data_IF_932701808483
#
_entry.id   IF_932701808483
#
_cell.length_a   1.000
_cell.length_b   1.000
_cell.length_c   1.000
_cell.angle_alpha   90.00
_cell.angle_beta   90.00
_cell.angle_gamma   90.00
#
_symmetry.space_group_name_H-M   'P 1'
#
loop_
_entity.id
_entity.type
_entity.pdbx_description
1 polymer ?
#
# COMPACT_ATOMS: atom_id res chain seq x y z
N UNK A 1 -39.95 -40.45 53.41
CA UNK A 1 -40.04 -40.23 52.11
C UNK A 1 -39.59 -38.86 51.40
N UNK A 2 -39.70 -38.26 52.03
CA UNK A 2 -39.53 -36.59 51.72
C UNK A 2 -38.11 -36.14 51.35
N UNK A 3 -37.20 -36.22 52.21
CA UNK A 3 -35.48 -36.62 52.19
C UNK A 3 -34.70 -36.59 51.63
N UNK A 4 -35.43 -38.16 50.59
CA UNK A 4 -34.82 -39.11 49.62
C UNK A 4 -35.44 -38.14 48.30
N UNK A 5 -35.74 -37.53 48.23
CA UNK A 5 -36.84 -37.43 47.22
C UNK A 5 -35.78 -35.82 47.00
N UNK A 6 -35.62 -34.96 48.11
CA UNK A 6 -35.06 -33.88 47.90
C UNK A 6 -33.70 -34.16 47.86
N UNK A 7 -33.15 -35.39 48.19
CA UNK A 7 -31.56 -35.46 47.93
C UNK A 7 -30.94 -35.93 46.51
N UNK A 8 -32.48 -36.39 45.91
CA UNK A 8 -32.02 -36.38 44.55
C UNK A 8 -32.52 -35.49 43.54
N UNK A 9 -33.04 -34.75 43.72
CA UNK A 9 -33.50 -33.16 42.86
C UNK A 9 -31.69 -32.46 43.01
N UNK A 10 -31.45 -32.37 44.81
CA UNK A 10 -30.17 -31.63 44.78
C UNK A 10 -28.99 -32.37 43.94
N UNK A 11 -28.66 -33.75 44.34
CA UNK A 11 -27.85 -34.54 43.70
C UNK A 11 -27.88 -34.51 41.71
N UNK A 12 -29.17 -34.08 41.17
CA UNK A 12 -29.13 -34.24 39.90
C UNK A 12 -28.88 -32.51 39.53
N UNK A 13 -29.39 -31.38 40.66
CA UNK A 13 -28.68 -30.05 40.56
C UNK A 13 -27.08 -29.71 40.31
N UNK A 14 -26.68 -30.18 41.50
CA UNK A 14 -25.20 -30.48 41.09
C UNK A 14 -24.32 -30.77 39.99
N UNK A 15 -25.02 -32.01 39.32
CA UNK A 15 -23.94 -32.74 38.44
C UNK A 15 -24.33 -31.58 36.79
N UNK A 16 -25.70 -31.01 36.84
CA UNK A 16 -25.99 -29.97 36.01
C UNK A 16 -25.42 -28.96 36.07
N UNK A 17 -25.04 -28.47 37.08
CA UNK A 17 -24.12 -27.17 37.58
C UNK A 17 -22.74 -27.66 37.31
N UNK A 18 -21.91 -28.88 37.80
CA UNK A 18 -21.27 -29.39 37.47
C UNK A 18 -20.47 -29.22 35.63
N UNK A 19 -21.21 -29.78 35.28
CA UNK A 19 -21.44 -29.67 34.02
C UNK A 19 -20.96 -28.31 33.24
N UNK A 20 -22.52 -27.21 33.23
CA UNK A 20 -22.19 -26.25 33.01
C UNK A 20 -20.89 -25.55 33.38
N UNK A 21 -20.16 -25.96 34.39
CA UNK A 21 -19.12 -25.25 34.97
C UNK A 21 -18.03 -25.61 34.22
N UNK A 22 -17.47 -26.79 33.83
CA UNK A 22 -16.84 -27.66 32.92
C UNK A 22 -16.82 -26.81 31.54
N UNK A 23 -18.22 -26.64 31.14
CA UNK A 23 -18.28 -26.09 29.90
C UNK A 23 -18.11 -24.73 29.79
N UNK A 24 -18.22 -24.16 31.01
CA UNK A 24 -17.39 -22.38 31.06
C UNK A 24 -16.46 -22.20 31.13
N UNK A 25 -15.88 -23.44 31.58
CA UNK A 25 -14.12 -23.11 31.90
C UNK A 25 -13.22 -23.65 30.76
N UNK A 26 -14.00 -24.25 29.70
CA UNK A 26 -13.41 -24.71 28.42
C UNK A 26 -13.67 -23.43 27.63
N UNK A 27 -15.03 -22.53 27.51
CA UNK A 27 -15.18 -21.39 26.63
C UNK A 27 -14.14 -20.04 27.21
N UNK A 28 -14.14 -20.19 28.66
CA UNK A 28 -13.91 -19.44 28.78
C UNK A 28 -11.24 -19.16 28.13
N UNK A 29 -10.87 -20.37 28.87
CA UNK A 29 -10.01 -20.99 28.21
C UNK A 29 -10.04 -20.55 26.67
N UNK A 30 -10.92 -20.91 25.85
CA UNK A 30 -10.82 -20.59 24.38
C UNK A 30 -10.60 -19.29 24.14
N UNK A 31 -11.98 -17.90 24.77
CA UNK A 31 -11.69 -16.71 24.66
C UNK A 31 -10.39 -16.25 25.02
N UNK A 32 -9.56 -16.58 25.94
CA UNK A 32 -8.99 -16.26 27.02
C UNK A 32 -7.89 -16.62 25.40
N UNK A 33 -7.49 -17.30 25.05
CA UNK A 33 -6.55 -17.82 23.97
C UNK A 33 -6.86 -16.86 22.68
N UNK A 34 -7.76 -17.11 22.39
CA UNK A 34 -7.98 -15.73 21.16
C UNK A 34 -8.09 -14.83 21.19
N UNK A 35 -8.19 -13.85 22.93
CA UNK A 35 -7.63 -12.47 22.98
C UNK A 35 -5.75 -12.50 23.17
N UNK A 36 -5.29 -13.66 23.48
CA UNK A 36 -3.81 -13.88 23.76
C UNK A 36 -3.49 -13.59 22.36
N UNK A 37 -3.89 -14.31 21.25
CA UNK A 37 -3.35 -14.53 20.13
C UNK A 37 -3.74 -12.80 19.41
N UNK A 38 -5.07 -12.42 19.33
CA UNK A 38 -4.99 -10.75 18.96
C UNK A 38 -4.12 -9.46 19.21
N UNK A 39 -3.90 -10.06 20.52
CA UNK A 39 -2.70 -9.25 20.99
C UNK A 39 -1.60 -9.11 20.64
N UNK A 40 -1.09 -10.39 20.25
CA UNK A 40 0.00 -10.76 20.04
C UNK A 40 0.01 -10.25 18.16
N UNK A 41 -0.90 -11.00 17.06
CA UNK A 41 -0.91 -10.01 15.89
C UNK A 41 -1.20 -8.50 15.73
N UNK A 42 -1.55 -8.02 17.26
CA UNK A 42 -1.56 -6.77 16.93
C UNK A 42 -0.51 -5.83 17.08
N UNK A 43 0.16 -6.44 18.05
CA UNK A 43 1.60 -6.04 18.57
C UNK A 43 2.54 -6.04 17.11
N UNK A 44 2.85 -7.35 16.40
CA UNK A 44 3.26 -7.49 15.19
C UNK A 44 3.13 -6.44 14.30
N UNK A 45 1.37 -6.17 13.87
CA UNK A 45 1.23 -5.76 12.88
C UNK A 45 1.73 -4.08 12.87
N UNK A 46 1.22 -3.92 14.12
CA UNK A 46 2.07 -2.52 14.64
C UNK A 46 3.33 -2.51 14.39
N UNK A 47 4.28 -3.08 14.94
CA UNK A 47 5.92 -2.84 14.63
C UNK A 47 6.11 -3.09 13.19
N UNK A 48 5.50 -4.41 12.32
CA UNK A 48 5.97 -4.29 11.07
C UNK A 48 5.67 -2.99 10.19
N UNK A 49 4.42 -2.27 10.79
CA UNK A 49 4.13 -1.06 10.20
C UNK A 49 4.95 0.14 10.40
N UNK A 50 5.54 0.09 11.48
CA UNK A 50 6.83 0.98 12.01
C UNK A 50 7.83 1.04 11.34
N UNK A 51 8.70 -0.39 11.55
CA UNK A 51 9.90 -0.71 10.85
C UNK A 51 9.56 -0.82 9.50
N UNK A 52 8.81 -0.77 8.70
CA UNK A 52 8.59 -0.60 6.98
C UNK A 52 8.35 1.03 6.73
N UNK A 53 7.90 1.52 7.29
CA UNK A 53 7.57 3.15 6.96
C UNK A 53 8.71 3.98 7.79
N UNK A 54 9.64 2.96 8.80
CA UNK A 54 10.63 4.06 9.41
C UNK A 54 12.46 3.57 8.38
N UNK A 55 11.96 2.48 7.91
CA UNK A 55 13.12 1.94 7.14
C UNK A 55 12.61 3.01 6.01
N UNK A 56 11.46 3.18 4.71
CA UNK A 56 11.11 4.10 3.65
C UNK A 56 11.69 5.50 4.20
N UNK A 57 11.21 6.14 5.27
CA UNK A 57 11.78 7.43 5.47
C UNK A 57 13.09 7.50 5.90
N UNK A 58 13.80 6.56 6.05
CA UNK A 58 15.50 6.61 6.49
C UNK A 58 15.89 6.52 4.72
N UNK A 59 15.18 5.97 3.70
CA UNK A 59 15.75 5.84 2.39
C UNK A 59 15.65 7.34 2.24
N UNK A 60 14.70 7.58 2.09
CA UNK A 60 14.15 9.37 1.81
C UNK A 60 14.68 10.03 2.28
N UNK A 61 15.25 10.08 3.21
CA UNK A 61 16.18 11.36 4.02
C UNK A 61 17.47 11.14 3.54
N UNK A 62 18.18 10.07 3.22
CA UNK A 62 19.50 9.74 2.47
C UNK A 62 19.33 10.02 1.18
N UNK A 63 17.98 9.55 0.48
CA UNK A 63 18.18 10.13 -0.85
C UNK A 63 18.19 11.51 -1.21
N UNK A 64 17.31 12.11 -0.13
CA UNK A 64 17.37 13.71 0.13
C UNK A 64 18.87 14.45 0.41
N UNK A 65 19.36 14.00 1.29
CA UNK A 65 20.97 14.40 1.61
C UNK A 65 21.81 14.33 0.54
N UNK A 66 21.74 13.13 -0.51
CA UNK A 66 22.58 12.63 -1.39
C UNK A 66 22.27 13.81 -2.15
N UNK A 67 21.06 13.98 -2.77
CA UNK A 67 20.27 14.95 -3.66
C UNK A 67 21.37 16.46 -3.36
N UNK A 68 20.72 16.64 -2.52
CA UNK A 68 21.28 17.87 -1.79
C UNK A 68 22.84 18.20 -2.29
N UNK A 69 23.46 17.49 -1.57
CA UNK A 69 25.00 17.34 -1.50
C UNK A 69 25.42 17.62 -3.42
N UNK A 70 24.72 16.53 -4.11
CA UNK A 70 24.89 16.87 -5.53
C UNK A 70 24.41 18.14 -6.23
N UNK A 71 23.50 18.53 -5.69
CA UNK A 71 23.04 20.08 -6.12
C UNK A 71 24.18 21.02 -5.74
N UNK A 72 24.98 21.36 -4.57
CA UNK A 72 25.07 22.01 -3.89
C UNK A 72 26.92 21.80 -4.88
N UNK A 73 27.64 20.77 -4.82
CA UNK A 73 28.53 20.66 -5.81
C UNK A 73 28.30 21.36 -7.22
N UNK A 74 27.20 21.27 -7.82
CA UNK A 74 26.81 21.43 -9.25
C UNK A 74 26.69 23.09 -9.03
N UNK A 75 25.97 23.48 -8.72
CA UNK A 75 26.19 25.23 -7.87
C UNK A 75 27.85 25.74 -7.76
N UNK A 76 28.70 25.10 -6.87
CA UNK A 76 29.74 25.46 -7.02
C UNK A 76 30.18 25.62 -8.51
N UNK A 77 30.27 24.03 -9.20
CA UNK A 77 31.25 24.35 -10.80
C UNK A 77 30.79 24.88 -11.63
N UNK A 78 29.32 25.37 -11.21
CA UNK A 78 28.72 26.42 -12.12
C UNK A 78 29.13 28.19 -12.15
N UNK A 79 29.03 28.10 -10.77
CA UNK A 79 29.44 29.77 -10.32
C UNK A 79 31.03 29.71 -10.63
N UNK A 80 32.01 29.06 -10.46
CA UNK A 80 33.54 28.86 -10.79
C UNK A 80 33.56 28.91 -12.69
N UNK A 81 32.78 28.20 -13.63
CA UNK A 81 33.02 28.04 -14.92
C UNK A 81 32.39 29.55 -15.24
N UNK A 82 31.52 30.18 -14.67
CA UNK A 82 31.04 31.20 -14.87
C UNK A 82 32.02 32.54 -14.78
N UNK A 83 32.82 32.75 -13.38
CA UNK A 83 33.59 33.68 -12.35
C UNK A 83 34.73 33.62 -14.16
N UNK A 84 35.06 32.24 -14.46
CA UNK A 84 36.51 32.04 -15.60
C UNK A 84 36.02 32.54 -16.68
N UNK A 85 34.62 31.99 -17.14
CA UNK A 85 34.36 32.82 -18.32
C UNK A 85 34.00 33.94 -19.36
N UNK A 86 34.34 35.39 -17.90
CA UNK A 86 34.05 36.47 -18.24
C UNK A 86 32.25 37.00 -19.20
N UNK A 87 31.61 36.20 -19.24
CA UNK A 87 30.47 36.01 -19.87
C UNK A 87 29.19 37.73 -19.38
N UNK A 88 28.97 38.43 -20.56
CA UNK A 88 27.81 39.33 -20.37
C UNK A 88 26.75 38.98 -19.78
N UNK A 89 26.61 38.93 -18.14
CA UNK A 89 25.71 39.07 -17.28
C UNK A 89 24.27 38.87 -17.76
N UNK A 90 23.98 39.49 -18.64
CA UNK A 90 22.49 39.95 -19.48
C UNK A 90 22.20 39.17 -20.82
N UNK A 91 23.22 38.29 -21.20
CA UNK A 91 22.97 37.32 -22.34
C UNK A 91 22.82 36.09 -21.26
N UNK A 92 23.67 36.17 -20.34
CA UNK A 92 23.76 34.54 -19.50
C UNK A 92 22.20 34.39 -19.11
N UNK A 93 21.95 35.69 -18.23
CA UNK A 93 20.12 35.33 -17.74
C UNK A 93 19.38 35.04 -19.22
N UNK A 94 19.33 35.82 -20.03
CA UNK A 94 18.32 35.59 -21.24
C UNK A 94 18.15 33.96 -21.49
N UNK A 95 18.99 33.01 -21.58
CA UNK A 95 19.69 32.09 -22.26
C UNK A 95 19.33 31.69 -20.77
N UNK A 96 19.83 31.70 -19.73
CA UNK A 96 19.36 30.27 -18.40
C UNK A 96 17.46 30.68 -18.87
N UNK A 97 16.90 32.10 -18.52
CA UNK A 97 15.47 32.13 -18.45
C UNK A 97 14.39 30.84 -19.55
N UNK A 98 15.38 31.53 -21.10
CA UNK A 98 14.58 30.04 -21.95
C UNK A 98 14.89 29.29 -21.72
N UNK A 99 15.90 28.68 -21.02
CA UNK A 99 16.17 27.18 -20.99
C UNK A 99 15.12 26.22 -19.85
N UNK A 100 15.16 27.34 -18.73
CA UNK A 100 14.09 27.00 -17.93
C UNK A 100 12.75 26.80 -18.58
N UNK A 101 12.09 27.61 -19.31
CA UNK A 101 11.22 27.74 -20.04
C UNK A 101 10.97 26.32 -20.34
N UNK A 102 12.07 26.24 -21.24
CA UNK A 102 11.90 24.90 -22.53
C UNK A 102 11.87 23.56 -21.20
N UNK A 103 12.72 23.94 -20.84
CA UNK A 103 12.52 22.53 -19.46
C UNK A 103 11.53 22.51 -18.79
N UNK A 104 11.27 23.79 -18.11
CA UNK A 104 9.59 23.47 -17.61
C UNK A 104 8.19 22.94 -18.35
N UNK A 105 8.25 23.65 -19.86
CA UNK A 105 7.46 23.00 -21.37
C UNK A 105 7.34 21.57 -21.04
N UNK A 106 8.79 20.61 -21.18
CA UNK A 106 9.39 19.95 -21.67
C UNK A 106 8.06 18.61 -20.54
N UNK A 107 9.07 19.01 -18.95
CA UNK A 107 8.50 18.65 -17.80
C UNK A 107 6.78 18.46 -17.49
N UNK A 108 6.45 19.24 -17.94
CA UNK A 108 4.78 19.78 -18.22
C UNK A 108 3.95 18.66 -19.10
N UNK A 109 4.40 18.49 -20.27
CA UNK A 109 4.73 17.44 -21.31
C UNK A 109 4.87 16.04 -21.10
N UNK A 110 5.55 15.44 -20.32
CA UNK A 110 6.19 14.56 -19.86
C UNK A 110 5.13 13.92 -18.69
N UNK A 111 4.59 15.04 -17.93
CA UNK A 111 3.50 14.73 -16.68
C UNK A 111 2.40 14.66 -17.53
N UNK A 112 1.59 15.16 -18.60
CA UNK A 112 0.61 14.93 -19.11
C UNK A 112 0.47 13.65 -19.71
N UNK A 113 1.66 13.31 -20.75
CA UNK A 113 1.44 12.29 -21.56
C UNK A 113 1.50 11.05 -20.49
N UNK A 114 2.71 10.55 -19.33
CA UNK A 114 2.15 9.73 -18.54
C UNK A 114 0.84 9.62 -17.91
N UNK A 115 0.19 10.60 -17.76
CA UNK A 115 -1.28 10.73 -17.22
C UNK A 115 -1.99 10.39 -18.43
N UNK A 116 -2.08 10.71 -19.49
CA UNK A 116 -2.78 10.02 -20.62
C UNK A 116 -2.42 8.66 -21.05
N UNK A 117 -1.66 8.19 -20.62
CA UNK A 117 -1.09 6.95 -20.56
C UNK A 117 -1.81 6.37 -19.99
N UNK A 118 -1.61 6.70 -18.30
CA UNK A 118 -2.25 5.71 -17.47
C UNK A 118 -3.91 5.58 -17.22
N UNK A 119 -4.07 6.68 -18.28
CA UNK A 119 -5.74 6.86 -18.29
C UNK A 119 -6.43 5.88 -19.71
N UNK A 120 -5.38 5.68 -20.84
CA UNK A 120 -5.73 4.37 -21.88
C UNK A 120 -5.80 3.05 -20.78
N UNK A 121 -4.49 3.01 -20.27
CA UNK A 121 -4.28 1.69 -19.47
C UNK A 121 -5.86 0.92 -18.93
N UNK A 122 -6.13 2.26 -17.95
CA UNK A 122 -6.89 1.93 -17.19
C UNK A 122 -8.37 1.95 -17.77
N UNK A 123 -8.56 2.92 -18.92
CA UNK A 123 -9.84 2.66 -19.65
C UNK A 123 -9.77 0.87 -20.34
N UNK A 124 -8.56 0.63 -20.86
CA UNK A 124 -8.54 -0.86 -21.79
C UNK A 124 -8.70 -1.86 -20.70
N UNK A 125 -8.24 -1.80 -19.45
CA UNK A 125 -8.48 -2.88 -18.59
C UNK A 125 -9.95 -2.20 -17.94
N UNK A 126 -10.44 -1.81 -18.05
CA UNK A 126 -12.09 -1.58 -17.71
C UNK A 126 -12.91 -2.19 -18.68
N UNK A 127 -12.37 -2.12 -20.03
CA UNK A 127 -13.04 -2.55 -21.24
C UNK A 127 -13.40 -3.95 -21.08
N UNK A 128 -11.96 -4.47 -20.66
CA UNK A 128 -11.69 -6.09 -20.61
C UNK A 128 -12.17 -7.02 -19.43
N UNK A 129 -12.57 -6.32 -18.63
CA UNK A 129 -13.56 -6.79 -17.63
C UNK A 129 -14.77 -6.47 -17.98
N UNK A 130 -15.47 -5.63 -18.64
CA UNK A 130 -16.43 -5.29 -19.11
C UNK A 130 -16.60 -6.56 -20.25
N UNK A 131 -16.20 -6.99 -20.89
CA UNK A 131 -16.21 -8.18 -22.08
C UNK A 131 -16.15 -9.20 -21.27
N UNK A 132 -15.09 -9.63 -20.35
CA UNK A 132 -15.29 -10.81 -19.74
C UNK A 132 -16.29 -11.04 -18.78
N UNK A 133 -17.08 -10.44 -17.85
CA UNK A 133 -18.79 -10.04 -17.38
C UNK A 133 -19.51 -10.70 -18.86
N UNK A 134 -19.45 -10.19 -19.64
CA UNK A 134 -20.57 -10.26 -20.30
C UNK A 134 -20.42 -11.51 -21.23
N UNK A 135 -19.11 -12.15 -22.04
CA UNK A 135 -19.21 -13.51 -21.79
C UNK A 135 -19.94 -14.40 -20.84
N UNK A 136 -19.35 -14.40 -19.69
CA UNK A 136 -19.59 -15.05 -18.42
C UNK A 136 -21.07 -14.99 -18.49
N UNK A 137 -21.90 -13.99 -18.62
CA UNK A 137 -23.17 -13.89 -18.46
C UNK A 137 -24.01 -14.45 -19.88
N UNK A 138 -23.12 -14.51 -21.12
CA UNK A 138 -23.91 -15.20 -22.45
C UNK A 138 -23.50 -16.76 -21.97
N UNK A 139 -22.86 -17.11 -20.96
CA UNK A 139 -22.12 -18.64 -20.58
C UNK A 139 -21.41 -18.93 -21.55
N UNK A 140 -20.64 -17.98 -21.70
CA UNK A 140 -19.64 -18.18 -22.94
C UNK A 140 -17.87 -18.37 -21.41
N UNK A 141 -18.04 -19.68 -21.39
CA UNK A 141 -16.34 -19.78 -20.84
C UNK A 141 -15.18 -19.11 -21.20
N UNK A 142 -14.43 -17.99 -20.71
CA UNK A 142 -13.40 -17.33 -20.81
C UNK A 142 -12.26 -18.40 -21.29
N UNK A 143 -12.08 -19.95 -21.07
CA UNK A 143 -10.81 -20.51 -21.69
C UNK A 143 -11.23 -20.96 -23.34
N UNK A 144 -12.51 -20.86 -23.64
CA UNK A 144 -12.74 -21.44 -25.34
C UNK A 144 -12.46 -20.18 -26.12
N UNK A 145 -11.65 -18.75 -25.09
CA UNK A 145 -11.17 -17.39 -25.92
C UNK A 145 -10.02 -17.85 -26.78
N UNK A 146 -8.84 -19.28 -26.76
CA UNK A 146 -7.91 -19.61 -27.35
C UNK A 146 -6.46 -18.26 -26.74
N UNK A 147 -6.85 -17.11 -26.64
CA UNK A 147 -6.11 -16.07 -25.71
C UNK A 147 -6.35 -15.74 -24.45
N UNK A 148 -5.36 -15.43 -24.15
CA UNK A 148 -5.17 -14.58 -22.98
C UNK A 148 -4.89 -12.99 -23.16
N UNK A 149 -6.37 -12.30 -22.68
CA UNK A 149 -5.53 -10.55 -23.24
C UNK A 149 -4.38 -10.34 -22.12
N UNK A 150 -3.52 -9.05 -22.53
CA UNK A 150 -2.54 -9.00 -21.91
C UNK A 150 -3.45 -7.23 -21.30
N UNK A 151 -3.46 -7.43 -19.92
CA UNK A 151 -3.21 -6.19 -18.69
C UNK A 151 -2.50 -5.50 -19.41
N UNK A 152 -2.79 -4.02 -19.15
CA UNK A 152 -1.62 -3.09 -19.55
C UNK A 152 -1.79 -3.05 -17.69
N UNK A 153 0.00 -2.91 -17.41
CA UNK A 153 0.53 -2.55 -15.92
C UNK A 153 -0.20 -0.81 -15.54
N UNK A 154 -0.84 -0.76 -14.63
CA UNK A 154 -0.93 0.43 -13.87
C UNK A 154 0.16 0.89 -13.27
N UNK A 155 1.38 1.53 -14.02
CA UNK A 155 2.20 2.19 -13.62
C UNK A 155 1.64 3.28 -12.46
N UNK A 156 1.87 2.56 -11.32
CA UNK A 156 1.60 3.53 -9.81
C UNK A 156 0.82 3.48 -8.41
N UNK A 157 0.60 1.91 -8.65
CA UNK A 157 0.13 1.23 -7.17
C UNK A 157 1.00 0.42 -6.55
#
# INVERSE_FOLDING_TARGET
QNTKAHLKVTQKELKDLQWEHEVLEQRFSKVQAERDELYQKFTKAINEVQQKTGFKNLLLERKLKGLLSVLEKKEVELSEVFAASNLDPGALSLVSHKLEDVLNSKNTTIKDLQFQLAQVCKAHNDMLQTFEAKLTAFGIPLDNLGFKPLASPVLGQ
#
